data_IF_547766334267
#
_entry.id   IF_547766334267
#
_cell.length_a   1.000
_cell.length_b   1.000
_cell.length_c   1.000
_cell.angle_alpha   90.00
_cell.angle_beta   90.00
_cell.angle_gamma   90.00
#
_symmetry.space_group_name_H-M   'P 1'
#
loop_
_entity.id
_entity.type
_entity.pdbx_description
1 polymer ?
#
# COMPACT_ATOMS: atom_id res chain seq x y z
N UNK A 1 -24.16 10.62 -12.93
CA UNK A 1 -22.79 10.54 -12.55
C UNK A 1 -22.22 8.37 -12.35
N UNK A 2 -21.71 8.25 -12.98
CA UNK A 2 -21.43 6.69 -12.76
C UNK A 2 -20.56 6.55 -11.71
N UNK A 3 -21.68 5.46 -10.48
CA UNK A 3 -20.82 5.19 -9.72
C UNK A 3 -20.07 3.76 -10.01
N UNK A 4 -20.41 3.29 -11.06
CA UNK A 4 -19.02 1.89 -11.30
C UNK A 4 -18.34 2.19 -11.80
N UNK A 5 -18.37 3.49 -12.76
CA UNK A 5 -17.15 3.83 -13.02
C UNK A 5 -15.91 4.32 -12.08
N UNK A 6 -16.63 5.23 -10.66
CA UNK A 6 -15.86 5.42 -9.98
C UNK A 6 -15.21 4.24 -8.75
N UNK A 7 -16.41 3.20 -8.64
CA UNK A 7 -16.08 2.30 -8.21
C UNK A 7 -14.92 1.02 -8.86
N UNK A 8 -14.58 1.14 -9.90
CA UNK A 8 -13.63 0.15 -10.77
C UNK A 8 -12.56 1.20 -10.65
N UNK A 9 -12.61 2.23 -10.71
CA UNK A 9 -11.15 3.01 -10.76
C UNK A 9 -10.39 3.04 -9.12
N UNK A 10 -11.34 2.81 -8.02
CA UNK A 10 -10.78 2.75 -6.63
C UNK A 10 -10.20 1.71 -6.94
N UNK A 11 -11.00 0.60 -7.15
CA UNK A 11 -10.72 -0.91 -7.04
C UNK A 11 -9.37 -1.10 -7.55
N UNK A 12 -8.83 -0.30 -8.76
CA UNK A 12 -8.07 -0.43 -9.57
C UNK A 12 -6.34 0.55 -8.54
N UNK A 13 -6.64 1.93 -8.52
CA UNK A 13 -6.20 2.00 -7.90
C UNK A 13 -5.11 1.36 -5.97
N UNK A 14 -6.37 0.68 -5.46
CA UNK A 14 -6.05 0.12 -4.48
C UNK A 14 -4.89 -1.16 -4.89
N UNK A 15 -5.54 -1.62 -6.07
CA UNK A 15 -4.19 -2.59 -6.52
C UNK A 15 -3.04 -2.33 -6.42
N UNK A 16 -2.91 -1.22 -7.54
CA UNK A 16 -1.84 -0.73 -7.58
C UNK A 16 -0.87 -0.17 -6.51
N UNK A 17 -1.73 0.75 -5.46
CA UNK A 17 -0.89 1.09 -4.50
C UNK A 17 -0.56 -0.30 -3.76
N UNK A 18 -1.50 -1.16 -3.31
CA UNK A 18 -0.77 -2.46 -2.31
C UNK A 18 0.34 -3.05 -3.29
N UNK A 19 0.27 -2.96 -4.22
CA UNK A 19 1.26 -3.88 -5.45
C UNK A 19 2.38 -3.02 -5.06
N UNK A 20 2.51 -1.49 -5.23
CA UNK A 20 3.82 -1.16 -4.86
C UNK A 20 4.50 -1.50 -3.43
N UNK A 21 3.55 -1.24 -2.27
CA UNK A 21 3.68 -1.12 -1.06
C UNK A 21 4.51 -2.50 -0.73
N UNK A 22 4.19 -3.46 -1.56
CA UNK A 22 4.41 -5.06 -1.20
C UNK A 22 6.18 -5.14 -2.37
N UNK A 23 5.88 -4.40 -3.38
CA UNK A 23 7.51 -4.12 -3.84
C UNK A 23 8.60 -4.03 -3.28
N UNK A 24 8.31 -2.65 -2.17
CA UNK A 24 8.87 -2.06 -1.52
C UNK A 24 9.70 -2.67 -0.21
N UNK A 25 8.15 -3.29 0.16
CA UNK A 25 8.88 -4.36 1.56
C UNK A 25 9.55 -5.35 1.10
N UNK A 26 9.39 -5.78 0.36
CA UNK A 26 10.24 -7.31 -0.23
C UNK A 26 11.39 -6.49 -0.27
N UNK A 27 11.80 -5.74 -1.30
CA UNK A 27 12.99 -5.01 -1.18
C UNK A 27 13.94 -5.04 -0.14
N UNK A 28 13.42 -4.64 1.05
CA UNK A 28 13.96 -4.43 2.18
C UNK A 28 13.79 -6.02 3.26
N UNK A 29 13.42 -7.17 2.24
CA UNK A 29 13.13 -8.50 2.86
C UNK A 29 12.31 -7.96 4.26
N UNK A 30 11.56 -7.01 4.55
CA UNK A 30 10.46 -6.71 5.61
C UNK A 30 9.26 -7.72 5.31
N UNK A 31 8.87 -8.55 6.36
CA UNK A 31 7.56 -9.18 6.82
C UNK A 31 6.59 -9.03 6.83
N UNK A 32 6.18 -9.38 6.41
CA UNK A 32 4.31 -9.05 6.60
C UNK A 32 3.99 -8.70 8.26
N UNK A 33 4.44 -10.00 8.68
CA UNK A 33 4.08 -9.77 10.67
C UNK A 33 4.85 -8.89 10.67
N UNK A 34 5.85 -8.15 10.84
CA UNK A 34 6.44 -6.60 11.20
C UNK A 34 5.46 -5.74 10.97
N UNK A 35 4.94 -5.34 9.70
CA UNK A 35 4.19 -4.58 9.24
C UNK A 35 2.70 -4.38 9.97
N UNK A 36 2.38 -5.46 10.26
CA UNK A 36 1.18 -6.06 10.92
C UNK A 36 1.06 -5.59 12.23
N UNK A 37 2.01 -6.20 12.60
CA UNK A 37 2.52 -6.20 14.49
C UNK A 37 2.19 -4.25 14.92
N UNK A 38 3.57 -3.71 13.96
CA UNK A 38 3.39 -2.02 13.92
C UNK A 38 2.17 -1.52 14.21
N UNK A 39 1.18 -2.13 12.96
CA UNK A 39 -0.16 -1.50 12.92
C UNK A 39 -1.03 -1.56 13.54
N UNK A 40 -1.12 -2.90 14.11
CA UNK A 40 -1.88 -3.27 14.74
C UNK A 40 -3.13 -4.33 14.36
N UNK A 41 -2.72 -4.73 13.33
CA UNK A 41 -3.52 -5.33 12.64
C UNK A 41 -3.15 -6.65 12.43
N UNK A 42 -3.95 -7.47 11.94
CA UNK A 42 -3.82 -9.35 11.83
C UNK A 42 -2.95 -9.15 10.24
N UNK A 43 -1.80 -10.29 10.16
CA UNK A 43 -1.35 -10.36 8.87
C UNK A 43 -2.19 -10.37 8.03
N UNK A 44 -3.18 -10.69 7.65
CA UNK A 44 -4.37 -11.28 6.82
C UNK A 44 -4.56 -10.01 6.01
N UNK A 45 -4.91 -9.17 6.93
CA UNK A 45 -5.39 -7.50 6.37
C UNK A 45 -4.03 -6.82 5.69
N UNK A 46 -2.99 -7.28 5.80
CA UNK A 46 -1.62 -6.36 5.19
C UNK A 46 -1.96 -7.34 4.09
N UNK A 47 -1.65 -8.42 4.34
CA UNK A 47 -2.02 -9.38 2.78
C UNK A 47 -2.94 -8.95 1.59
N UNK A 48 -4.28 -8.74 2.73
CA UNK A 48 -5.69 -8.21 1.40
C UNK A 48 -5.04 -6.64 1.10
N UNK A 49 -4.57 -5.75 1.88
CA UNK A 49 -4.05 -4.33 1.38
C UNK A 49 -3.06 -4.52 0.22
N UNK A 50 -2.15 -5.78 0.24
CA UNK A 50 -1.47 -5.72 -0.83
C UNK A 50 -1.79 -6.47 -1.88
N UNK A 51 -2.58 -7.25 -2.14
CA UNK A 51 -3.36 -7.53 -2.97
C UNK A 51 -4.36 -6.83 -3.44
N UNK A 52 -5.04 -5.82 -2.97
CA UNK A 52 -6.05 -4.80 -3.14
C UNK A 52 -7.20 -5.08 -2.97
N UNK A 53 -7.60 -5.97 -2.24
CA UNK A 53 -8.96 -6.50 -1.23
C UNK A 53 -9.25 -5.71 -0.43
N UNK A 54 -8.34 -4.75 0.35
CA UNK A 54 -9.00 -4.06 1.52
C UNK A 54 -8.27 -2.49 0.88
N UNK A 55 -9.00 -1.76 1.56
CA UNK A 55 -8.57 0.00 1.48
C UNK A 55 -7.33 0.15 2.50
N UNK A 56 -6.26 1.00 1.58
CA UNK A 56 -5.26 1.04 2.66
C UNK A 56 -5.78 2.37 4.13
N UNK A 57 -5.04 2.44 4.90
CA UNK A 57 -5.49 3.13 5.70
C UNK A 57 -3.90 3.77 5.68
N UNK A 58 -4.33 5.37 6.53
CA UNK A 58 -2.79 6.44 7.16
C UNK A 58 -2.04 5.31 8.10
N UNK A 59 -2.35 4.37 8.64
CA UNK A 59 -1.79 3.89 9.59
C UNK A 59 -1.08 2.92 9.64
N UNK A 60 -1.64 2.14 7.97
CA UNK A 60 -1.12 1.13 7.66
C UNK A 60 0.01 1.56 6.68
N UNK A 61 0.34 2.54 5.65
CA UNK A 61 0.55 3.29 4.84
C UNK A 61 1.99 3.28 5.76
N UNK A 62 1.34 4.57 7.24
CA UNK A 62 2.72 4.92 8.16
C UNK A 62 3.84 3.72 8.56
N UNK A 63 2.71 2.62 8.28
CA UNK A 63 4.27 1.25 9.01
C UNK A 63 4.86 1.05 8.09
N UNK A 64 4.24 1.00 6.53
CA UNK A 64 5.32 0.20 5.92
C UNK A 64 6.51 1.95 5.31
N UNK A 65 5.89 3.57 5.45
CA UNK A 65 7.13 4.09 5.32
C UNK A 65 8.04 4.26 5.99
N UNK A 66 7.25 3.98 7.46
CA UNK A 66 8.79 4.49 8.47
C UNK A 66 9.52 2.66 8.30
N UNK A 67 9.22 1.69 8.32
CA UNK A 67 10.24 0.62 7.95
C UNK A 67 11.25 0.77 6.97
N UNK A 68 10.77 1.55 6.00
CA UNK A 68 11.60 1.65 4.53
C UNK A 68 13.01 2.24 5.33
N UNK A 69 14.18 2.50 4.20
CA UNK A 69 15.39 3.13 4.37
C UNK A 69 14.98 4.34 3.88
N UNK A 70 15.23 5.81 3.81
CA UNK A 70 15.25 6.65 3.92
C UNK A 70 15.08 6.80 1.82
N UNK A 71 16.03 6.34 1.36
CA UNK A 71 15.89 6.54 -0.19
C UNK A 71 14.49 5.52 -0.76
N UNK A 72 14.54 4.78 -0.08
CA UNK A 72 12.93 3.83 -0.55
C UNK A 72 12.15 4.51 -0.35
N UNK A 73 11.69 4.80 1.62
CA UNK A 73 10.79 5.72 1.56
C UNK A 73 10.14 6.95 0.60
N UNK A 74 11.29 7.68 -0.20
CA UNK A 74 11.07 8.64 -1.34
C UNK A 74 10.24 7.81 -2.49
N UNK A 75 10.97 7.09 -2.80
CA UNK A 75 10.76 6.48 -4.42
C UNK A 75 9.32 5.77 -4.06
N UNK A 76 8.67 5.40 -3.22
CA UNK A 76 7.62 5.02 -2.34
C UNK A 76 6.72 5.76 -2.25
N UNK A 77 6.85 7.16 -2.01
CA UNK A 77 6.17 8.30 -1.85
C UNK A 77 6.02 8.85 -3.13
N UNK A 78 6.86 8.98 -4.07
CA UNK A 78 6.81 9.04 -5.53
C UNK A 78 6.05 8.25 -6.23
N UNK A 79 6.22 6.99 -6.32
CA UNK A 79 5.78 5.56 -6.66
C UNK A 79 4.06 5.82 -7.03
N UNK A 80 3.69 6.37 -5.42
CA UNK A 80 2.31 6.15 -5.14
C UNK A 80 1.79 7.39 -5.62
N UNK A 81 2.39 8.67 -5.31
CA UNK A 81 1.88 10.07 -6.12
C UNK A 81 1.77 9.80 -7.90
N UNK A 82 2.11 9.18 -8.32
CA UNK A 82 2.35 9.10 -10.08
C UNK A 82 1.26 7.92 -10.32
N UNK A 83 1.27 7.07 -9.21
CA UNK A 83 -0.67 6.53 -9.39
C UNK A 83 -1.69 7.22 -9.30
N UNK A 84 -1.66 7.63 -8.14
CA UNK A 84 -2.79 8.17 -7.72
C UNK A 84 -2.62 9.57 -8.95
N UNK A 85 -2.13 10.32 -9.82
CA UNK A 85 -2.10 11.60 -10.56
C UNK A 85 -2.23 10.66 -11.84
N UNK A 86 -2.00 9.43 -12.43
CA UNK A 86 -2.38 9.32 -13.38
C UNK A 86 -3.74 8.34 -13.66
N UNK A 87 -4.34 8.64 -12.54
CA UNK A 87 -6.03 8.28 -12.22
C UNK A 87 -7.14 8.67 -13.47
#
# INVERSE_FOLDING_TARGET
MNTEIQAKRRKTKAIEIGKICKQYREKENIKVRDIANKAGYLPQTVYAFENGRSNATILLFDCYFNQLSRQHQMELFNAIKGCLDNG
#
